data_IF_810514906846
#
_entry.id   IF_810514906846
#
_cell.length_a   1.000
_cell.length_b   1.000
_cell.length_c   1.000
_cell.angle_alpha   90.00
_cell.angle_beta   90.00
_cell.angle_gamma   90.00
#
_symmetry.space_group_name_H-M   'P 1'
#
loop_
_entity.id
_entity.type
_entity.pdbx_description
1 polymer ?
#
# COMPACT_ATOMS: atom_id res chain seq x y z
N UNK A 1 12.48 -16.04 12.26
CA UNK A 1 13.33 -16.51 13.31
C UNK A 1 13.60 -15.51 14.72
N UNK A 2 13.51 -14.62 15.32
CA UNK A 2 13.53 -13.52 16.08
C UNK A 2 12.20 -13.70 17.36
N UNK A 3 11.04 -13.54 16.21
CA UNK A 3 9.88 -14.36 16.79
C UNK A 3 9.38 -15.57 17.43
N UNK A 4 9.72 -16.48 16.91
CA UNK A 4 9.85 -17.50 17.32
C UNK A 4 10.61 -17.85 18.38
N UNK A 5 12.15 -17.32 18.62
CA UNK A 5 13.49 -17.75 19.74
C UNK A 5 12.35 -16.92 20.88
N UNK A 6 11.52 -16.09 20.51
CA UNK A 6 11.01 -15.18 21.78
C UNK A 6 9.26 -16.03 22.40
N UNK A 7 8.95 -16.81 21.25
CA UNK A 7 7.60 -17.23 21.76
C UNK A 7 8.57 -18.18 22.58
N UNK A 8 8.77 -19.17 22.13
CA UNK A 8 9.52 -20.70 22.33
C UNK A 8 10.54 -20.17 23.70
N UNK A 9 11.62 -19.42 23.36
CA UNK A 9 12.57 -19.30 24.61
C UNK A 9 11.83 -18.98 25.80
N UNK A 10 11.07 -17.69 25.77
CA UNK A 10 10.66 -17.05 26.78
C UNK A 10 9.11 -17.34 26.76
N UNK A 11 8.37 -18.24 26.66
CA UNK A 11 7.18 -18.46 26.26
C UNK A 11 6.07 -17.47 26.40
N UNK A 12 6.71 -16.71 25.89
CA UNK A 12 5.33 -15.11 25.78
C UNK A 12 4.05 -15.59 24.47
N UNK A 13 3.38 -14.82 24.68
CA UNK A 13 2.29 -14.83 23.60
C UNK A 13 2.47 -13.55 22.93
N UNK A 14 2.41 -14.05 21.65
CA UNK A 14 2.89 -13.29 20.35
C UNK A 14 1.99 -13.04 19.57
N UNK A 15 1.31 -12.37 19.06
CA UNK A 15 0.59 -11.65 17.83
C UNK A 15 1.65 -10.59 16.57
N UNK A 16 1.42 -12.15 15.50
CA UNK A 16 1.86 -11.50 14.26
C UNK A 16 1.22 -10.94 12.93
N UNK A 17 1.45 -9.59 12.99
CA UNK A 17 0.33 -9.43 11.68
C UNK A 17 0.76 -9.11 10.34
N UNK A 18 0.53 -9.28 9.41
CA UNK A 18 1.24 -9.29 8.20
C UNK A 18 0.09 -8.70 7.25
N UNK A 19 0.77 -7.84 6.72
CA UNK A 19 -0.42 -6.34 5.87
C UNK A 19 0.19 -6.78 4.52
N UNK A 20 -0.72 -6.55 3.54
CA UNK A 20 -0.98 -6.16 1.93
C UNK A 20 -0.03 -5.22 2.03
N UNK A 21 -0.07 -4.40 0.78
CA UNK A 21 0.22 -2.95 0.63
C UNK A 21 -0.52 -1.66 1.56
N UNK A 22 -0.18 -1.36 2.02
CA UNK A 22 -0.93 -0.36 2.97
C UNK A 22 -0.26 0.79 2.61
N UNK A 23 -1.58 1.87 2.46
CA UNK A 23 -1.44 3.23 1.82
C UNK A 23 -2.39 4.06 2.62
N UNK A 24 -2.20 5.36 2.39
CA UNK A 24 -3.25 6.24 3.29
C UNK A 24 -2.45 7.28 2.95
N UNK A 25 -2.78 8.72 4.08
CA UNK A 25 -2.39 9.97 3.60
C UNK A 25 -0.81 9.84 4.55
N UNK A 26 0.18 10.77 4.31
CA UNK A 26 2.12 10.76 4.70
C UNK A 26 2.26 9.71 4.39
N UNK A 27 2.14 9.19 3.75
CA UNK A 27 3.09 7.37 3.17
C UNK A 27 4.15 7.89 2.28
N UNK A 28 5.04 7.35 2.53
CA UNK A 28 6.60 7.63 2.64
C UNK A 28 6.87 7.81 0.76
N UNK A 29 6.96 8.85 0.03
CA UNK A 29 7.05 8.90 -1.29
C UNK A 29 7.97 8.08 -2.32
N UNK A 30 8.88 7.33 -1.43
CA UNK A 30 9.08 6.22 -2.77
C UNK A 30 8.32 5.31 -2.85
N UNK A 31 7.17 4.98 -2.28
CA UNK A 31 6.19 4.12 -2.57
C UNK A 31 5.27 4.65 -3.95
N UNK A 32 4.53 3.66 -4.23
CA UNK A 32 4.05 4.14 -5.46
C UNK A 32 2.86 5.16 -5.74
N UNK A 33 1.61 5.20 -4.95
CA UNK A 33 0.86 5.99 -4.66
C UNK A 33 1.53 7.48 -4.54
N UNK A 34 2.40 7.90 -3.45
CA UNK A 34 2.61 9.06 -3.34
C UNK A 34 3.69 9.46 -4.25
N UNK A 35 4.51 8.58 -5.15
CA UNK A 35 5.69 8.77 -6.28
C UNK A 35 4.54 9.43 -7.09
N UNK A 36 3.55 8.64 -7.57
CA UNK A 36 2.66 9.13 -8.89
C UNK A 36 2.25 10.59 -8.69
N UNK A 37 2.17 10.56 -7.42
CA UNK A 37 1.08 12.07 -7.12
C UNK A 37 2.00 13.03 -6.97
N UNK A 38 3.34 12.78 -6.37
CA UNK A 38 4.79 13.83 -6.51
C UNK A 38 4.70 14.09 -7.31
N UNK A 39 5.17 13.01 -8.55
CA UNK A 39 5.60 13.36 -9.40
C UNK A 39 4.75 14.71 -10.61
N UNK A 40 3.51 14.36 -10.66
CA UNK A 40 2.68 14.91 -10.89
C UNK A 40 3.08 16.15 -10.68
N UNK A 41 2.77 16.54 -9.45
CA UNK A 41 2.52 17.86 -8.93
C UNK A 41 3.99 18.82 -9.35
N UNK A 42 4.91 18.13 -9.45
CA UNK A 42 6.11 18.90 -9.70
C UNK A 42 6.10 18.86 -11.96
N UNK A 43 5.36 18.01 -11.96
CA UNK A 43 5.47 18.06 -13.66
C UNK A 43 6.27 17.18 -14.17
N UNK A 44 6.97 16.12 -13.22
CA UNK A 44 7.82 14.94 -13.74
C UNK A 44 7.41 13.56 -14.03
N UNK A 45 7.90 12.65 -14.73
CA UNK A 45 7.64 11.35 -14.86
C UNK A 45 7.16 10.61 -13.99
N UNK A 46 6.33 9.71 -14.40
CA UNK A 46 6.20 8.52 -13.33
C UNK A 46 6.95 7.40 -13.79
N UNK A 47 7.88 7.10 -12.79
CA UNK A 47 8.73 5.62 -13.41
C UNK A 47 8.01 4.50 -12.62
N UNK A 48 7.80 3.70 -13.96
CA UNK A 48 7.06 2.08 -13.70
C UNK A 48 8.39 1.07 -14.03
N UNK A 49 8.66 0.61 -13.12
CA UNK A 49 9.63 -0.71 -13.16
C UNK A 49 8.61 -1.97 -14.29
N UNK A 50 9.74 -2.42 -15.37
CA UNK A 50 9.12 -2.97 -15.88
C UNK A 50 8.05 -2.67 -16.85
N UNK A 51 6.75 -3.70 -17.63
CA UNK A 51 5.56 -3.51 -18.14
C UNK A 51 4.43 -3.25 -16.80
N UNK A 52 4.89 -2.34 -16.14
CA UNK A 52 3.86 -2.39 -14.94
C UNK A 52 2.61 -3.24 -14.20
N UNK A 53 2.60 -4.60 -15.34
CA UNK A 53 1.77 -5.76 -14.80
C UNK A 53 1.59 -6.29 -13.45
N UNK A 54 2.28 -5.97 -12.80
CA UNK A 54 2.61 -6.45 -11.46
C UNK A 54 1.47 -6.06 -10.79
N UNK A 55 0.69 -6.97 -9.48
CA UNK A 55 -0.41 -6.91 -9.39
C UNK A 55 -0.11 -6.61 -7.63
N UNK A 56 -0.73 -5.51 -7.44
CA UNK A 56 -0.79 -5.40 -5.83
C UNK A 56 -1.86 -4.77 -5.41
N UNK A 57 -2.08 -5.43 -3.80
CA UNK A 57 -3.35 -5.43 -2.90
C UNK A 57 -3.54 -4.47 -2.20
N UNK A 58 -4.17 -3.16 -2.48
CA UNK A 58 -3.99 -1.91 -1.27
C UNK A 58 -4.78 -2.08 -0.29
N UNK A 59 -4.43 -1.72 0.88
CA UNK A 59 -5.18 -2.03 2.23
C UNK A 59 -4.94 -0.71 2.74
N UNK A 60 -6.17 -0.17 3.16
CA UNK A 60 -6.50 1.40 4.12
C UNK A 60 -5.54 1.14 5.36
N UNK A 61 -4.42 2.08 5.85
CA UNK A 61 -3.98 2.31 6.78
C UNK A 61 -4.87 2.46 7.94
N UNK A 62 -6.26 3.09 8.05
CA UNK A 62 -7.22 2.74 8.65
C UNK A 62 -7.91 1.56 8.88
N UNK A 63 -8.07 0.98 7.73
CA UNK A 63 -8.98 -0.65 7.86
C UNK A 63 -7.53 -1.38 8.81
N UNK A 64 -6.17 -1.52 8.35
CA UNK A 64 -5.04 -1.94 9.19
C UNK A 64 -5.15 -1.62 10.40
N UNK A 65 -5.46 -0.27 11.11
CA UNK A 65 -5.52 0.35 12.18
C UNK A 65 -6.40 -0.63 13.26
N UNK A 66 -7.84 -0.83 12.60
CA UNK A 66 -9.01 -1.16 13.21
C UNK A 66 -8.64 -3.15 13.48
N UNK A 67 -7.60 -3.47 11.89
CA UNK A 67 -7.44 -5.09 11.92
C UNK A 67 -6.95 -4.80 13.40
N UNK A 68 -5.96 -4.33 13.75
CA UNK A 68 -5.07 -4.67 14.94
C UNK A 68 -6.22 -4.23 16.46
N UNK A 69 -6.67 -3.67 16.29
CA UNK A 69 -7.37 -3.11 17.79
C UNK A 69 -8.61 -4.30 17.81
N UNK A 70 -8.30 -4.97 16.23
CA UNK A 70 -10.45 -6.04 16.56
C UNK A 70 -9.17 -7.37 16.73
N UNK A 71 -7.65 -7.48 16.48
CA UNK A 71 -7.43 -8.94 16.86
C UNK A 71 -6.76 -8.82 18.24
N UNK A 72 -6.03 -7.63 18.90
CA UNK A 72 -6.22 -7.42 20.30
C UNK A 72 -6.98 -7.48 21.06
N UNK A 73 -8.36 -7.20 20.77
CA UNK A 73 -9.12 -7.50 21.72
C UNK A 73 -9.58 -9.06 21.50
N UNK A 74 -9.50 -9.64 20.65
CA UNK A 74 -10.21 -11.06 20.79
C UNK A 74 -9.00 -12.33 20.57
N UNK A 75 -7.74 -12.08 20.89
CA UNK A 75 -6.97 -13.17 20.60
C UNK A 75 -5.23 -12.87 21.90
N UNK A 76 -5.02 -13.10 21.86
CA UNK A 76 -3.83 -12.84 22.61
C UNK A 76 -2.54 -13.54 21.74
N UNK A 77 -2.76 -14.28 21.01
CA UNK A 77 -1.43 -14.93 20.01
C UNK A 77 -1.80 -15.67 18.89
N UNK A 78 -0.93 -15.76 17.76
CA UNK A 78 -1.42 -16.23 16.24
C UNK A 78 -0.94 -15.51 15.70
N UNK A 79 -0.89 -15.86 14.37
CA UNK A 79 -0.48 -15.06 13.13
C UNK A 79 -1.35 -15.17 12.03
N UNK A 80 -1.91 -13.61 12.09
CA UNK A 80 -3.27 -12.95 11.32
C UNK A 80 -2.92 -12.09 10.04
N UNK A 81 -3.03 -12.62 8.64
CA UNK A 81 -2.95 -12.08 7.12
C UNK A 81 -4.16 -10.81 7.50
N UNK A 82 -3.68 -9.84 6.90
CA UNK A 82 -4.61 -8.72 6.82
C UNK A 82 -4.58 -7.94 5.83
N UNK A 83 -5.59 -7.48 4.83
CA UNK A 83 -4.99 -7.52 3.32
C UNK A 83 -6.73 -7.30 2.46
N UNK A 84 -6.64 -6.47 1.76
CA UNK A 84 -7.61 -6.39 0.53
C UNK A 84 -7.97 -7.61 -0.81
N UNK A 85 -9.12 -7.86 -1.04
CA UNK A 85 -9.12 -9.17 -2.27
C UNK A 85 -9.02 -8.29 -3.79
N UNK A 86 -9.04 -6.82 -3.48
CA UNK A 86 -9.26 -6.05 -4.82
C UNK A 86 -7.54 -5.92 -5.69
N UNK A 87 -7.14 -6.79 -6.51
CA UNK A 87 -6.24 -6.81 -7.37
C UNK A 87 -5.67 -5.37 -8.25
N UNK A 88 -4.98 -4.49 -8.09
CA UNK A 88 -4.54 -3.19 -8.71
C UNK A 88 -3.41 -4.16 -9.31
N UNK A 89 -2.96 -3.79 -10.70
CA UNK A 89 -1.67 -3.44 -11.44
C UNK A 89 -1.04 -1.87 -10.80
N UNK A 90 0.09 -1.82 -11.15
CA UNK A 90 1.19 -0.85 -11.21
C UNK A 90 0.60 0.15 -12.33
N UNK A 91 0.18 0.01 -13.46
CA UNK A 91 -0.22 0.48 -14.39
C UNK A 91 -1.74 1.17 -14.32
N UNK A 92 -2.62 0.43 -13.88
CA UNK A 92 -4.33 0.77 -13.60
C UNK A 92 -3.91 1.36 -12.36
N UNK A 93 -3.22 1.51 -10.89
CA UNK A 93 -2.95 2.70 -10.02
C UNK A 93 -2.43 3.85 -11.07
N UNK A 94 -1.38 4.24 -11.67
CA UNK A 94 -0.75 5.05 -11.89
C UNK A 94 -1.65 5.62 -13.00
N UNK A 95 -2.36 5.29 -13.95
CA UNK A 95 -3.05 5.17 -14.94
C UNK A 95 -4.34 6.59 -14.32
N UNK A 96 -4.97 6.10 -13.42
CA UNK A 96 -6.24 6.20 -12.35
C UNK A 96 -6.02 7.37 -11.82
N UNK A 97 -4.13 7.06 -10.77
CA UNK A 97 -3.71 8.97 -10.62
C UNK A 97 -4.01 9.86 -11.62
N UNK A 98 -3.47 9.78 -12.69
CA UNK A 98 -3.14 10.25 -13.65
C UNK A 98 -4.68 11.31 -13.83
N UNK A 99 -5.59 10.31 -14.11
CA UNK A 99 -7.14 10.75 -14.62
C UNK A 99 -7.56 11.55 -13.76
N UNK A 100 -7.72 11.21 -12.13
CA UNK A 100 -7.54 12.00 -10.99
C UNK A 100 -7.22 13.25 -11.01
N UNK A 101 -6.20 13.40 -11.29
CA UNK A 101 -5.26 14.84 -11.44
C UNK A 101 -5.37 15.54 -12.86
N UNK A 102 -6.29 15.19 -13.83
CA UNK A 102 -5.75 15.72 -15.39
C UNK A 102 -4.88 15.91 -15.93
N UNK A 103 -4.07 14.91 -15.45
CA UNK A 103 -3.11 14.46 -16.93
C UNK A 103 -3.39 13.08 -18.11
N UNK A 104 -2.53 13.43 -18.69
CA UNK A 104 -2.46 12.26 -19.96
C UNK A 104 -1.95 10.95 -19.67
N UNK A 105 -1.50 9.76 -19.26
CA UNK A 105 -1.25 8.72 -18.81
C UNK A 105 0.09 8.54 -19.82
N UNK A 106 -0.18 8.81 -21.25
CA UNK A 106 0.88 8.83 -22.28
C UNK A 106 2.04 9.66 -21.78
N UNK A 107 2.13 10.52 -21.79
CA UNK A 107 2.83 11.83 -21.30
C UNK A 107 3.42 11.59 -20.62
N UNK A 108 2.88 10.99 -19.13
CA UNK A 108 3.49 10.98 -17.73
C UNK A 108 3.99 9.78 -17.33
N UNK A 109 3.50 8.74 -18.04
CA UNK A 109 3.90 7.04 -17.67
C UNK A 109 5.48 7.09 -18.59
N UNK A 110 6.53 6.70 -17.57
CA UNK A 110 7.85 6.27 -17.70
C UNK A 110 7.93 4.98 -17.71
N UNK A 111 8.38 4.04 -18.20
CA UNK A 111 8.41 2.49 -18.59
C UNK A 111 10.35 2.76 -18.22
N UNK A 112 10.75 2.05 -16.66
CA UNK A 112 11.83 1.90 -16.90
C UNK A 112 12.55 0.77 -16.56
N UNK A 113 13.34 -0.05 -16.88
CA UNK A 113 14.22 -1.37 -16.51
C UNK A 113 13.29 -1.71 -14.50
N UNK A 114 13.30 -3.23 -15.14
CA UNK A 114 12.78 -3.51 -13.64
C UNK A 114 13.90 -4.21 -12.73
N UNK A 115 13.46 -4.35 -11.41
CA UNK A 115 13.84 -5.00 -10.73
C UNK A 115 14.52 -6.25 -10.55
N UNK A 116 15.54 -6.66 -10.31
CA UNK A 116 16.36 -8.18 -10.47
C UNK A 116 15.22 -9.03 -10.10
N UNK A 117 14.74 -8.65 -8.66
CA UNK A 117 13.42 -9.85 -8.04
C UNK A 117 12.08 -8.75 -7.74
N UNK A 118 10.81 -8.77 -8.45
CA UNK A 118 10.03 -7.90 -8.11
C UNK A 118 8.74 -9.20 -8.32
N UNK A 119 8.35 -9.54 -7.30
CA UNK A 119 6.66 -10.24 -7.17
C UNK A 119 5.96 -10.08 -8.21
N UNK A 120 5.24 -11.05 -9.57
CA UNK A 120 4.46 -10.86 -10.00
C UNK A 120 2.99 -10.52 -9.64
N UNK A 121 2.37 -10.97 -8.08
CA UNK A 121 1.97 -10.67 -7.63
C UNK A 121 2.03 -11.46 -6.19
N UNK A 122 1.25 -10.40 -5.21
CA UNK A 122 1.45 -10.50 -3.62
C UNK A 122 0.13 -10.70 -3.22
N UNK A 123 -0.42 -12.04 -2.97
CA UNK A 123 -1.71 -12.26 -2.54
C UNK A 123 -1.73 -12.86 -1.40
N UNK A 124 -2.56 -12.48 -0.55
CA UNK A 124 -2.58 -13.23 1.20
C UNK A 124 -4.10 -13.77 1.55
N UNK A 125 -4.44 -14.46 2.08
CA UNK A 125 -5.56 -15.01 2.37
C UNK A 125 -5.99 -14.33 3.58
N UNK A 126 -6.92 -13.86 4.06
CA UNK A 126 -7.26 -12.78 5.24
C UNK A 126 -8.99 -13.73 5.66
N UNK A 127 -8.95 -15.07 5.60
CA UNK A 127 -9.30 -16.00 6.07
C UNK A 127 -9.78 -15.94 7.39
N UNK A 128 -8.85 -16.33 8.18
CA UNK A 128 -8.47 -16.27 9.64
C UNK A 128 -8.74 -15.06 10.67
N UNK A 129 -8.60 -13.52 9.92
CA UNK A 129 -9.53 -12.80 10.59
C UNK A 129 -10.88 -12.24 10.29
N UNK A 130 -11.10 -12.79 9.27
CA UNK A 130 -12.19 -12.84 9.02
C UNK A 130 -13.30 -13.55 9.74
N UNK A 131 -12.98 -14.51 10.63
CA UNK A 131 -13.62 -15.41 11.75
C UNK A 131 -13.55 -14.57 12.55
N UNK A 132 -12.86 -13.65 13.19
CA UNK A 132 -12.83 -12.59 13.57
C UNK A 132 -13.94 -11.16 13.86
N UNK A 133 -14.65 -11.51 12.94
CA UNK A 133 -15.76 -10.28 12.65
C UNK A 133 -14.87 -8.90 12.07
N UNK A 134 -13.35 -9.21 11.16
CA UNK A 134 -13.12 -8.15 10.71
C UNK A 134 -13.25 -8.33 8.81
N UNK A 135 -13.59 -7.02 8.22
CA UNK A 135 -13.25 -7.32 6.93
C UNK A 135 -12.57 -5.77 6.21
N UNK A 136 -11.78 -5.77 5.55
CA UNK A 136 -11.78 -4.48 4.21
C UNK A 136 -13.20 -3.65 4.13
N UNK A 137 -13.18 -2.29 5.06
CA UNK A 137 -13.86 -1.38 4.26
C UNK A 137 -13.81 -0.43 3.27
N UNK A 138 -12.59 0.13 3.45
CA UNK A 138 -12.20 1.10 2.43
C UNK A 138 -11.75 0.64 0.69
N UNK A 139 -11.64 1.65 -0.01
CA UNK A 139 -11.78 1.24 -1.56
C UNK A 139 -10.96 1.98 -2.22
N UNK A 140 -9.47 1.42 -2.60
CA UNK A 140 -8.25 2.51 -2.41
C UNK A 140 -8.80 3.66 -4.53
N UNK A 141 -9.95 3.81 -4.90
CA UNK A 141 -10.73 4.25 -6.03
C UNK A 141 -11.00 5.47 -5.31
N UNK A 142 -11.99 4.77 -3.80
CA UNK A 142 -12.89 5.91 -3.57
C UNK A 142 -11.69 6.75 -2.76
N UNK A 143 -10.61 6.39 -2.01
CA UNK A 143 -10.35 7.06 -0.97
C UNK A 143 -8.84 8.07 -1.66
N UNK A 144 -8.58 7.67 -3.07
CA UNK A 144 -7.39 8.31 -3.68
C UNK A 144 -7.82 10.02 -3.94
N UNK A 145 -8.94 10.58 -4.14
CA UNK A 145 -9.07 11.62 -4.49
C UNK A 145 -9.09 12.62 -2.91
N UNK A 146 -8.98 12.18 -1.74
CA UNK A 146 -8.70 12.65 -0.92
C UNK A 146 -7.26 12.55 -0.71
N UNK A 147 -6.70 11.46 -0.92
CA UNK A 147 -5.02 11.37 -0.77
C UNK A 147 -4.53 12.25 -1.36
N UNK A 148 -4.77 12.54 -2.82
CA UNK A 148 -3.62 13.85 -4.02
C UNK A 148 -4.72 14.71 -3.14
N UNK A 149 -5.76 15.06 -2.75
CA UNK A 149 -5.90 16.61 -2.43
C UNK A 149 -4.61 17.18 -0.75
N UNK A 150 -4.57 15.69 -0.18
CA UNK A 150 -3.73 15.60 1.41
C UNK A 150 -2.57 16.44 0.24
N UNK A 151 -1.71 15.70 -0.41
CA UNK A 151 -0.71 15.80 -1.15
C UNK A 151 -0.79 16.98 -1.85
N UNK A 152 -1.47 17.45 -2.76
CA UNK A 152 -1.55 18.48 -3.04
C UNK A 152 -1.17 19.80 -2.18
N UNK A 153 -1.80 19.74 -0.93
CA UNK A 153 -1.81 21.12 -0.15
C UNK A 153 -0.55 20.61 1.05
N UNK A 154 -0.29 19.54 1.43
CA UNK A 154 1.27 19.27 1.45
C UNK A 154 2.91 18.61 0.81
N UNK A 155 2.20 19.35 -0.50
CA UNK A 155 3.96 18.60 -1.03
C UNK A 155 5.14 19.14 -0.76
N UNK A 156 5.02 20.21 0.07
CA UNK A 156 6.22 21.41 0.19
C UNK A 156 6.98 20.39 1.91
N UNK A 157 5.98 19.52 2.53
CA UNK A 157 6.96 18.33 3.19
C UNK A 157 7.87 17.50 2.57
N UNK A 158 7.46 17.39 1.42
CA UNK A 158 8.30 16.16 0.63
C UNK A 158 9.48 16.89 -0.32
N UNK A 159 10.06 18.60 -0.70
CA UNK A 159 11.10 19.02 -1.22
C UNK A 159 12.03 18.92 -1.27
N UNK A 160 12.63 18.01 -0.05
CA UNK A 160 13.86 16.64 0.30
C UNK A 160 14.14 15.99 -0.66
N UNK A 161 12.74 15.26 -0.67
CA UNK A 161 12.96 13.74 -1.91
C UNK A 161 12.92 13.92 -3.38
N UNK A 162 14.09 13.42 -3.06
CA UNK A 162 14.65 13.30 -4.72
C UNK A 162 13.88 12.54 -5.54
N UNK A 163 12.81 12.44 -6.63
CA UNK A 163 12.18 12.12 -7.25
C UNK A 163 12.22 11.23 -8.41
N UNK A 164 13.79 10.57 -8.53
CA UNK A 164 14.75 10.77 -9.71
C UNK A 164 14.33 8.90 -9.49
#
# INVERSE_FOLDING_TARGET
IIINSHKYGYKKEIITIRGNNIYGIKQYPEKLIPRCILSLIKNKKIPIHGNGKHIRYYLSAVDFSKAITKVLKKTKKGIYNVGNTIPYSNNEVAKLICKLMNKNPKKYIQYVKDRPYNDRRYSISINKIKKLGWKPEKQLVKDLPSIIDWYKNNYKLFNKFKLD
#
